data_IF_877753792660
#
_entry.id   IF_877753792660
#
_cell.length_a   1.000
_cell.length_b   1.000
_cell.length_c   1.000
_cell.angle_alpha   90.00
_cell.angle_beta   90.00
_cell.angle_gamma   90.00
#
_symmetry.space_group_name_H-M   'P 1'
#
loop_
_entity.id
_entity.type
_entity.pdbx_description
1 polymer ?
#
# COMPACT_ATOMS: atom_id res chain seq x y z
N UNK A 1 -33.84 25.00 0.21
CA UNK A 1 -33.12 23.27 0.27
C UNK A 1 -31.50 24.20 -0.14
N UNK A 2 -31.32 24.35 -1.43
CA UNK A 2 -29.98 24.95 -2.02
C UNK A 2 -28.95 25.74 -1.28
N UNK A 3 -29.51 26.89 -0.04
CA UNK A 3 -29.08 27.29 0.72
C UNK A 3 -28.28 26.55 2.16
N UNK A 4 -29.18 25.54 2.27
CA UNK A 4 -28.99 24.66 3.32
C UNK A 4 -28.17 23.25 3.38
N UNK A 5 -28.14 23.18 1.71
CA UNK A 5 -27.44 22.39 1.67
C UNK A 5 -25.72 22.93 1.67
N UNK A 6 -25.54 24.04 0.70
CA UNK A 6 -24.46 25.26 0.74
C UNK A 6 -23.44 24.79 2.04
N UNK A 7 -24.34 25.42 3.22
CA UNK A 7 -24.20 25.21 4.66
C UNK A 7 -23.99 23.92 5.73
N UNK A 8 -24.29 23.29 4.95
CA UNK A 8 -24.14 21.44 5.83
C UNK A 8 -22.70 21.27 5.16
N UNK A 9 -22.39 21.39 3.54
CA UNK A 9 -21.55 21.31 2.71
C UNK A 9 -20.21 22.55 3.33
N UNK A 10 -20.49 23.46 3.55
CA UNK A 10 -19.49 24.33 4.01
C UNK A 10 -18.79 23.84 5.75
N UNK A 11 -19.66 23.22 6.21
CA UNK A 11 -19.68 23.03 7.85
C UNK A 11 -18.71 21.27 7.84
N UNK A 12 -19.21 20.85 7.31
CA UNK A 12 -18.76 18.96 6.56
C UNK A 12 -16.97 19.40 6.45
N UNK A 13 -17.04 20.25 5.33
CA UNK A 13 -15.45 20.49 4.78
C UNK A 13 -14.73 21.00 5.63
N UNK A 14 -15.49 22.20 6.45
CA UNK A 14 -14.52 22.84 8.04
C UNK A 14 -14.03 21.66 9.02
N UNK A 15 -15.16 21.11 9.09
CA UNK A 15 -14.97 19.94 9.99
C UNK A 15 -13.88 18.69 9.76
N UNK A 16 -13.80 18.22 8.45
CA UNK A 16 -12.97 17.27 7.94
C UNK A 16 -11.86 18.14 7.77
N UNK A 17 -11.56 19.39 7.46
CA UNK A 17 -10.25 20.52 7.77
C UNK A 17 -9.39 20.52 8.82
N UNK A 18 -10.23 20.08 9.73
CA UNK A 18 -9.69 20.73 11.13
C UNK A 18 -8.73 19.60 11.60
N UNK A 19 -7.58 20.32 12.37
CA UNK A 19 -6.55 19.02 12.88
C UNK A 19 -6.80 18.59 14.53
N UNK A 20 -7.50 17.94 14.14
CA UNK A 20 -7.99 17.24 14.99
C UNK A 20 -8.86 15.55 15.00
N UNK A 21 -8.26 14.63 16.29
CA UNK A 21 -8.62 13.43 15.76
C UNK A 21 -9.87 13.42 16.61
N UNK A 22 -10.67 12.22 16.38
CA UNK A 22 -11.92 11.48 16.34
C UNK A 22 -12.04 10.53 17.23
N UNK A 23 -12.03 10.05 17.92
CA UNK A 23 -11.93 8.50 18.97
C UNK A 23 -10.74 7.87 18.19
N UNK A 24 -9.63 8.40 18.23
CA UNK A 24 -8.16 8.33 17.64
C UNK A 24 -8.11 7.87 16.73
N UNK A 25 -8.64 8.73 15.66
CA UNK A 25 -9.23 8.50 13.77
C UNK A 25 -8.33 9.84 13.59
N UNK A 26 -7.53 10.06 13.01
CA UNK A 26 -7.30 11.61 12.77
C UNK A 26 -8.23 11.86 11.62
N UNK A 27 -8.86 13.18 11.28
CA UNK A 27 -9.26 13.46 10.33
C UNK A 27 -8.60 13.97 9.08
N UNK A 28 -9.38 14.13 7.94
CA UNK A 28 -8.35 14.25 6.46
C UNK A 28 -7.57 15.57 6.63
N UNK A 29 -8.03 16.72 7.10
CA UNK A 29 -6.97 17.63 7.58
C UNK A 29 -5.46 17.57 8.32
N UNK A 30 -5.84 16.73 9.30
CA UNK A 30 -4.60 16.22 10.56
C UNK A 30 -3.25 15.07 9.45
N UNK A 31 -4.31 14.37 8.69
CA UNK A 31 -2.94 13.70 7.78
C UNK A 31 -2.79 14.47 7.18
N UNK A 32 -3.46 15.61 6.38
CA UNK A 32 -3.13 16.21 4.78
C UNK A 32 -1.58 17.08 5.77
N UNK A 33 -1.95 18.20 6.74
CA UNK A 33 -1.46 18.68 7.53
C UNK A 33 0.10 17.96 7.69
N UNK A 34 0.32 16.89 7.73
CA UNK A 34 1.38 16.26 8.01
C UNK A 34 2.41 16.43 6.98
N UNK A 35 2.00 16.49 5.73
CA UNK A 35 2.80 16.41 4.64
C UNK A 35 2.43 17.81 4.09
N UNK A 36 1.31 18.86 4.16
CA UNK A 36 1.65 19.88 3.80
C UNK A 36 1.41 21.33 4.96
N UNK A 37 2.42 22.07 4.73
CA UNK A 37 2.31 23.24 6.00
C UNK A 37 1.40 24.46 5.37
N UNK A 38 0.70 24.25 4.36
CA UNK A 38 -0.21 25.52 3.66
C UNK A 38 -1.50 25.10 3.83
N UNK A 39 -1.76 25.71 5.47
CA UNK A 39 -4.03 25.89 5.71
C UNK A 39 -4.47 25.76 4.60
N UNK A 40 -4.21 26.84 3.27
CA UNK A 40 -5.52 27.28 2.51
C UNK A 40 -5.09 25.86 1.59
N UNK A 41 -3.32 25.23 1.17
CA UNK A 41 -4.03 24.34 0.40
C UNK A 41 -4.58 22.88 0.76
N UNK A 42 -4.53 22.75 2.41
CA UNK A 42 -5.17 21.39 2.87
C UNK A 42 -6.91 21.64 2.66
N UNK A 43 -7.00 23.12 2.97
CA UNK A 43 -8.54 23.10 3.22
C UNK A 43 -9.20 23.19 1.67
N UNK A 44 -8.73 23.99 0.51
CA UNK A 44 -8.83 23.73 -0.95
C UNK A 44 -8.80 22.01 -1.56
N UNK A 45 -7.89 21.37 -0.92
CA UNK A 45 -8.34 19.89 -1.28
C UNK A 45 -8.79 19.06 -0.41
N UNK A 46 -9.06 19.35 0.91
CA UNK A 46 -10.40 18.88 1.32
C UNK A 46 -11.85 19.10 0.75
N UNK A 47 -12.01 20.42 0.25
CA UNK A 47 -12.78 20.73 -0.19
C UNK A 47 -13.44 20.03 -1.23
N UNK A 48 -12.13 19.76 -2.26
CA UNK A 48 -11.89 19.15 -3.63
C UNK A 48 -12.34 17.62 -3.26
N UNK A 49 -11.70 16.92 -2.60
CA UNK A 49 -12.25 15.57 -2.08
C UNK A 49 -13.55 15.19 -1.54
N UNK A 50 -14.09 16.05 -0.76
CA UNK A 50 -15.57 16.14 -0.27
C UNK A 50 -16.58 16.30 -1.29
N UNK A 51 -16.39 16.93 -2.04
CA UNK A 51 -17.31 17.38 -3.03
C UNK A 51 -17.10 16.65 -4.78
N UNK A 52 -16.14 15.88 -4.31
CA UNK A 52 -15.87 15.36 -5.82
C UNK A 52 -17.10 13.97 -5.82
N UNK A 53 -17.66 13.81 -7.05
CA UNK A 53 -18.74 13.08 -7.31
C UNK A 53 -17.97 12.02 -8.43
N UNK A 54 -17.57 10.59 -8.20
CA UNK A 54 -17.21 10.03 -9.08
C UNK A 54 -16.17 8.90 -9.11
N UNK A 55 -15.36 8.38 -9.56
CA UNK A 55 -13.92 7.59 -9.19
C UNK A 55 -13.09 8.43 -8.97
N UNK A 56 -12.43 7.34 -7.95
CA UNK A 56 -11.49 8.74 -7.25
C UNK A 56 -10.30 8.68 -7.94
N UNK A 57 -9.88 7.62 -8.92
CA UNK A 57 -8.79 8.29 -10.19
C UNK A 57 -8.88 9.47 -10.92
N UNK A 58 -10.27 9.68 -11.36
CA UNK A 58 -10.71 10.81 -11.95
C UNK A 58 -9.90 12.36 -11.13
N UNK A 59 -10.81 12.08 -9.71
CA UNK A 59 -10.16 13.04 -9.14
C UNK A 59 -8.30 13.64 -8.76
N UNK A 60 -7.80 12.44 -8.85
CA UNK A 60 -6.08 12.57 -8.50
C UNK A 60 -5.74 13.19 -10.31
N UNK A 61 -6.50 12.87 -11.16
CA UNK A 61 -6.31 13.11 -12.23
C UNK A 61 -5.90 14.47 -12.56
N UNK A 62 -7.77 14.98 -12.36
CA UNK A 62 -7.85 16.15 -11.96
C UNK A 62 -6.66 17.32 -11.49
N UNK A 63 -6.70 17.08 -9.67
CA UNK A 63 -6.11 17.53 -9.04
C UNK A 63 -4.72 17.66 -9.32
N UNK A 64 -3.75 16.88 -10.14
CA UNK A 64 -2.63 16.79 -10.25
C UNK A 64 -2.42 18.13 -11.71
N UNK A 65 -3.42 18.50 -12.23
CA UNK A 65 -3.42 19.72 -13.30
C UNK A 65 -3.94 20.88 -12.67
N UNK A 66 -4.32 20.65 -11.48
CA UNK A 66 -4.94 22.07 -10.97
C UNK A 66 -3.63 23.04 -10.30
N UNK A 67 -3.47 24.03 -11.03
CA UNK A 67 -2.05 24.72 -10.71
C UNK A 67 -1.89 25.30 -9.47
N UNK A 68 -2.73 25.55 -8.38
CA UNK A 68 -2.55 25.51 -7.14
C UNK A 68 -2.02 23.99 -6.43
N UNK A 69 -3.01 23.45 -6.76
CA UNK A 69 -2.86 21.78 -5.73
C UNK A 69 -1.82 20.82 -6.08
N UNK A 70 -0.91 20.86 -7.77
CA UNK A 70 -0.21 19.70 -8.56
C UNK A 70 1.23 19.56 -7.48
N UNK A 71 1.20 20.50 -6.82
CA UNK A 71 2.72 20.47 -6.30
C UNK A 71 2.81 19.46 -4.85
N UNK A 72 1.60 19.10 -4.42
CA UNK A 72 0.98 18.77 -3.15
C UNK A 72 0.24 17.59 -3.17
N UNK A 73 -0.06 17.25 -4.57
CA UNK A 73 -0.94 16.39 -4.72
C UNK A 73 -0.13 15.15 -4.77
N UNK A 74 1.19 14.73 -5.01
CA UNK A 74 1.71 13.59 -4.99
C UNK A 74 2.03 13.16 -3.50
N UNK A 75 2.42 13.73 -2.69
CA UNK A 75 2.74 13.57 -0.88
C UNK A 75 1.16 13.83 -0.24
N UNK A 76 0.16 14.32 -0.71
CA UNK A 76 -1.30 14.11 0.17
C UNK A 76 -1.75 12.56 -0.30
N UNK A 77 -1.61 11.95 -1.86
CA UNK A 77 -1.65 11.01 -2.13
C UNK A 77 -1.21 9.83 -1.15
N UNK A 78 -0.09 9.97 -0.91
CA UNK A 78 1.32 8.78 -0.45
C UNK A 78 0.79 8.71 1.32
N UNK A 79 0.08 10.13 1.76
CA UNK A 79 0.04 9.82 3.01
C UNK A 79 -1.47 9.91 3.35
N UNK A 80 -2.34 9.42 2.32
CA UNK A 80 -3.85 9.42 2.55
C UNK A 80 -3.53 7.80 1.96
N UNK A 81 -2.69 7.01 1.30
CA UNK A 81 -2.44 5.23 1.01
C UNK A 81 -1.77 5.07 2.26
N UNK A 82 -0.77 5.84 3.50
CA UNK A 82 -0.39 5.11 3.82
C UNK A 82 -1.36 5.11 5.09
N UNK A 83 -1.99 6.35 5.27
CA UNK A 83 -3.23 6.59 6.26
C UNK A 83 -4.21 5.08 6.48
N UNK A 84 -4.50 4.43 5.10
CA UNK A 84 -5.26 3.54 4.72
C UNK A 84 -4.45 2.35 5.49
N UNK A 85 -3.25 2.11 5.06
CA UNK A 85 -2.40 0.15 4.76
C UNK A 85 -1.92 0.43 7.00
N UNK A 86 -2.29 1.73 8.08
CA UNK A 86 -1.71 2.00 9.17
C UNK A 86 -3.06 1.85 9.80
N UNK A 87 -4.25 1.56 9.28
CA UNK A 87 -5.58 2.11 9.96
C UNK A 87 -6.17 2.92 10.46
N UNK A 88 -5.14 4.23 9.68
CA UNK A 88 -5.74 5.64 10.36
C UNK A 88 -4.97 6.07 11.51
N UNK A 89 -3.70 5.53 11.98
CA UNK A 89 -2.75 5.75 12.88
C UNK A 89 -1.91 6.94 12.15
N UNK A 90 -1.89 7.82 12.69
CA UNK A 90 -1.19 9.22 12.51
C UNK A 90 0.60 8.94 12.57
N UNK A 91 0.73 8.49 14.05
CA UNK A 91 2.10 8.65 14.35
C UNK A 91 2.72 7.61 13.70
N UNK A 92 2.34 6.41 13.05
CA UNK A 92 2.68 5.49 12.28
C UNK A 92 3.05 6.00 10.82
N UNK A 93 2.29 6.94 10.28
CA UNK A 93 2.06 7.10 9.42
C UNK A 93 3.36 8.64 8.88
N UNK A 94 3.17 9.09 9.66
CA UNK A 94 4.69 10.25 10.25
C UNK A 94 6.28 9.47 9.65
N UNK A 95 5.93 8.37 10.46
CA UNK A 95 7.14 7.80 10.93
C UNK A 95 7.31 7.02 9.14
N UNK A 96 6.50 6.98 8.98
CA UNK A 96 6.72 6.04 7.14
C UNK A 96 6.98 6.93 6.45
N UNK A 97 6.64 8.53 5.95
CA UNK A 97 6.53 9.26 5.63
C UNK A 97 8.49 10.03 5.86
N UNK A 98 8.88 9.89 7.24
CA UNK A 98 9.97 9.92 7.47
C UNK A 98 10.95 9.05 6.79
N UNK A 99 10.79 7.89 7.42
CA UNK A 99 11.46 6.46 6.24
C UNK A 99 11.83 6.42 4.80
N UNK A 100 10.37 6.75 3.96
CA UNK A 100 10.41 6.99 2.48
C UNK A 100 11.37 7.94 2.14
N UNK A 101 11.00 9.14 2.91
CA UNK A 101 12.44 10.15 2.14
C UNK A 101 13.73 9.55 2.57
N UNK A 102 14.58 8.84 4.17
CA UNK A 102 15.61 8.23 4.02
C UNK A 102 15.60 7.13 3.45
N UNK A 103 15.01 6.09 2.66
CA UNK A 103 15.68 5.22 2.19
C UNK A 103 15.22 5.48 0.49
N UNK A 104 14.44 6.76 0.01
CA UNK A 104 13.87 7.14 -1.55
C UNK A 104 13.17 6.29 -1.68
N UNK A 105 12.20 5.50 -0.87
CA UNK A 105 11.20 5.07 -1.70
C UNK A 105 10.24 5.91 -2.30
N UNK A 106 9.76 5.18 -3.40
CA UNK A 106 9.32 6.72 -4.95
C UNK A 106 7.39 6.34 -4.37
N UNK A 107 7.33 5.14 -3.93
CA UNK A 107 5.76 4.53 -4.08
C UNK A 107 5.62 3.99 -3.07
N UNK A 108 3.76 3.79 -2.73
CA UNK A 108 3.48 2.99 -1.69
C UNK A 108 3.71 1.53 -1.69
N UNK A 109 3.98 1.27 -2.96
CA UNK A 109 3.99 -0.17 -3.15
C UNK A 109 5.33 -0.85 -2.76
N UNK A 110 6.40 -0.21 -2.58
CA UNK A 110 7.69 -0.32 -1.93
C UNK A 110 7.54 -0.58 -0.64
N UNK A 111 6.33 -0.45 0.01
CA UNK A 111 6.21 -0.83 1.29
C UNK A 111 5.59 -2.21 1.60
N UNK A 112 5.47 -2.96 0.52
CA UNK A 112 5.22 -4.41 0.25
C UNK A 112 6.81 -5.17 0.38
N UNK A 113 7.97 -4.82 0.54
CA UNK A 113 9.27 -4.86 0.62
C UNK A 113 9.60 -5.49 2.26
N UNK A 114 8.80 -4.61 3.26
CA UNK A 114 8.72 -4.82 4.82
C UNK A 114 8.13 -5.88 5.25
N UNK A 115 8.79 -6.29 6.18
CA UNK A 115 8.57 -7.66 7.02
C UNK A 115 7.87 -7.34 8.17
N UNK A 116 7.06 -8.10 8.86
CA UNK A 116 6.59 -8.01 10.34
C UNK A 116 7.94 -7.23 11.23
N UNK A 117 9.18 -7.95 11.15
CA UNK A 117 9.88 -7.01 11.78
C UNK A 117 10.60 -5.61 11.36
N UNK A 118 10.32 -4.84 10.25
CA UNK A 118 10.23 -3.97 10.04
C UNK A 118 9.60 -2.94 10.34
N UNK A 119 7.99 -3.56 10.54
CA UNK A 119 6.84 -2.98 10.81
C UNK A 119 6.96 -2.55 12.21
N UNK A 120 7.60 -3.58 13.02
CA UNK A 120 7.66 -3.04 14.34
C UNK A 120 8.73 -2.18 14.72
N UNK A 121 9.87 -2.56 14.29
CA UNK A 121 10.78 -1.13 14.10
C UNK A 121 10.09 -0.18 13.86
N UNK A 122 9.79 0.26 12.93
CA UNK A 122 8.76 1.51 12.55
C UNK A 122 7.74 2.08 13.60
N UNK A 123 7.00 0.81 14.44
CA UNK A 123 6.30 1.49 15.23
C UNK A 123 6.97 1.64 16.33
N UNK A 124 8.04 1.46 17.08
CA UNK A 124 8.91 1.46 18.13
C UNK A 124 10.09 2.71 17.75
N UNK A 125 10.15 3.14 16.54
CA UNK A 125 10.68 4.15 16.45
C UNK A 125 10.79 4.94 17.13
N UNK A 126 12.29 5.66 17.13
CA UNK A 126 12.75 6.89 18.44
C UNK A 126 11.53 7.91 18.26
N UNK A 127 11.56 8.80 19.40
CA UNK A 127 10.30 10.35 18.83
C UNK A 127 8.97 10.11 19.24
N UNK A 128 8.83 8.86 19.46
CA UNK A 128 7.14 8.66 19.41
C UNK A 128 6.85 8.15 20.99
N UNK A 129 5.93 8.84 21.82
CA UNK A 129 5.87 8.20 23.23
C UNK A 129 5.16 6.72 23.10
N UNK A 130 5.82 5.68 23.63
CA UNK A 130 5.05 4.42 23.90
C UNK A 130 3.37 4.69 24.18
N UNK A 131 2.81 5.11 24.43
CA UNK A 131 1.47 5.28 24.71
C UNK A 131 0.55 5.44 23.47
N UNK A 132 1.65 6.41 22.27
CA UNK A 132 0.78 7.01 21.00
C UNK A 132 1.23 5.59 19.75
N UNK A 133 2.40 4.53 20.43
CA UNK A 133 2.65 3.85 19.31
C UNK A 133 2.22 2.71 18.72
N UNK A 134 1.07 2.57 19.14
CA UNK A 134 -0.51 1.49 19.09
C UNK A 134 -1.32 2.34 19.14
N UNK A 135 -2.39 2.18 17.87
CA UNK A 135 -3.71 2.50 17.90
C UNK A 135 -4.89 2.02 19.50
N UNK A 136 -5.04 2.80 20.21
CA UNK A 136 -6.00 2.46 21.02
C UNK A 136 -6.61 1.19 20.72
N UNK A 137 -7.50 0.87 19.78
CA UNK A 137 -8.51 -0.29 19.12
C UNK A 137 -7.51 -1.50 19.54
N UNK A 138 -5.74 -1.66 19.02
CA UNK A 138 -5.22 -2.94 19.47
C UNK A 138 -5.05 -3.01 21.03
N UNK A 139 -5.62 -4.16 21.42
CA UNK A 139 -5.28 -5.10 22.75
C UNK A 139 -4.22 -5.74 22.83
N UNK A 140 -3.64 -6.38 23.43
CA UNK A 140 -2.63 -6.70 24.09
C UNK A 140 -2.15 -6.76 25.35
N UNK A 141 -1.74 -7.80 26.53
CA UNK A 141 -1.35 -7.73 27.85
C UNK A 141 -0.39 -6.37 28.31
N UNK A 142 0.50 -6.27 27.29
CA UNK A 142 1.36 -4.87 27.78
C UNK A 142 2.14 -4.76 26.55
N UNK A 143 2.65 -3.23 26.40
CA UNK A 143 2.95 -2.45 25.29
C UNK A 143 3.29 -3.41 23.86
N UNK A 144 4.34 -4.17 24.51
CA UNK A 144 5.21 -4.90 23.88
C UNK A 144 4.39 -6.04 22.68
N UNK A 145 3.77 -6.68 23.72
CA UNK A 145 2.70 -7.57 22.84
C UNK A 145 1.65 -6.48 22.06
N UNK A 146 1.18 -5.76 22.38
CA UNK A 146 0.49 -4.83 21.26
C UNK A 146 1.18 -4.40 20.25
N UNK A 147 2.60 -3.59 20.09
CA UNK A 147 3.24 -3.50 18.65
C UNK A 147 3.23 -4.76 18.13
N UNK A 148 3.77 -5.98 18.27
CA UNK A 148 3.79 -7.05 17.80
C UNK A 148 2.47 -7.70 16.99
N UNK A 149 1.43 -7.04 17.42
CA UNK A 149 -0.26 -7.73 16.81
C UNK A 149 -0.06 -6.45 16.16
N UNK A 150 0.35 -5.20 16.21
CA UNK A 150 -0.07 -4.09 15.15
C UNK A 150 0.63 -4.03 14.27
N UNK A 151 2.15 -4.40 14.26
CA UNK A 151 3.11 -4.66 13.27
C UNK A 151 2.72 -6.01 12.60
N UNK A 152 1.88 -7.31 12.74
CA UNK A 152 1.31 -8.13 12.24
C UNK A 152 0.07 -7.75 11.40
N UNK A 153 -0.44 -7.08 11.95
CA UNK A 153 -1.93 -6.44 11.61
C UNK A 153 -1.58 -5.58 10.27
N UNK A 154 -0.63 -4.44 10.47
CA UNK A 154 -0.33 -4.22 9.15
C UNK A 154 0.25 -4.70 7.92
N UNK A 155 1.42 -5.67 8.60
CA UNK A 155 1.79 -6.81 7.29
C UNK A 155 0.65 -7.05 6.52
N UNK A 156 -0.12 -8.01 7.11
CA UNK A 156 -1.60 -8.20 6.77
C UNK A 156 -2.03 -7.38 5.85
N UNK A 157 -2.58 -6.21 6.33
CA UNK A 157 -3.37 -5.39 5.14
C UNK A 157 -2.58 -4.83 4.37
N UNK A 158 -1.25 -4.64 4.06
CA UNK A 158 -0.40 -4.86 2.92
C UNK A 158 -0.56 -5.71 2.38
N UNK A 159 -0.19 -6.92 2.91
CA UNK A 159 -0.64 -8.00 1.96
C UNK A 159 -2.11 -8.14 1.42
N UNK A 160 -2.92 -8.06 1.48
CA UNK A 160 -3.87 -7.83 1.45
C UNK A 160 -4.40 -7.03 0.01
N UNK A 161 -3.93 -5.73 0.32
CA UNK A 161 -3.92 -4.61 -0.25
C UNK A 161 -2.85 -4.61 -1.51
N UNK A 162 -1.60 -4.89 -1.52
CA UNK A 162 -0.80 -5.33 -2.21
C UNK A 162 -0.17 -6.79 -2.76
N UNK A 163 -1.28 -8.21 -2.82
CA UNK A 163 -0.17 -9.29 -2.95
C UNK A 163 0.61 -9.32 -3.99
N UNK A 164 0.35 -9.22 -4.96
CA UNK A 164 1.32 -9.36 -6.24
C UNK A 164 2.47 -9.17 -5.47
N UNK A 165 2.85 -7.54 -5.27
CA UNK A 165 3.77 -6.70 -5.28
C UNK A 165 4.15 -7.66 -3.72
N UNK A 166 3.89 -7.92 -2.60
CA UNK A 166 4.59 -8.95 -1.59
C UNK A 166 4.95 -9.77 -1.86
N UNK A 167 4.33 -10.65 -2.65
CA UNK A 167 4.60 -12.00 -3.70
C UNK A 167 6.08 -11.55 -4.11
N UNK A 168 5.77 -10.76 -4.77
CA UNK A 168 7.50 -10.22 -5.88
C UNK A 168 8.48 -10.17 -4.97
N UNK A 169 8.30 -9.07 -3.94
CA UNK A 169 9.61 -8.70 -2.96
C UNK A 169 10.04 -10.45 -2.29
N UNK A 170 9.16 -11.18 -1.83
CA UNK A 170 9.62 -12.20 -1.00
C UNK A 170 9.89 -13.33 -2.09
N UNK A 171 9.50 -13.48 -3.57
CA UNK A 171 10.02 -13.80 -4.60
C UNK A 171 11.53 -13.79 -4.78
N UNK A 172 11.70 -12.64 -4.54
CA UNK A 172 13.01 -12.03 -4.75
C UNK A 172 14.07 -12.38 -4.38
N UNK A 173 13.86 -12.19 -3.19
CA UNK A 173 14.43 -12.66 -1.34
C UNK A 173 14.92 -14.19 -1.62
N UNK A 174 13.90 -14.73 -1.81
CA UNK A 174 13.86 -16.43 -1.70
C UNK A 174 14.95 -16.55 -2.04
N UNK A 175 16.23 -17.48 -1.78
CA UNK A 175 17.55 -17.90 -2.13
C UNK A 175 17.04 -19.28 -3.27
N UNK A 176 15.95 -19.90 -3.07
CA UNK A 176 15.53 -21.52 -4.13
C UNK A 176 14.89 -20.71 -5.44
N UNK A 177 14.26 -19.33 -5.16
CA UNK A 177 13.85 -18.93 -6.63
C UNK A 177 14.72 -19.09 -8.11
N UNK A 178 14.07 -19.84 -9.15
CA UNK A 178 15.19 -19.08 -10.50
C UNK A 178 15.69 -17.95 -10.72
N UNK A 179 16.83 -17.57 -10.64
CA UNK A 179 17.53 -16.66 -11.53
C UNK A 179 16.70 -15.89 -12.28
N UNK A 180 16.10 -16.21 -13.66
CA UNK A 180 15.42 -15.72 -14.53
C UNK A 180 13.90 -15.04 -13.84
N UNK A 181 13.60 -16.01 -12.65
CA UNK A 181 12.00 -15.53 -12.26
C UNK A 181 12.63 -14.44 -10.75
N UNK A 182 13.59 -14.27 -10.43
CA UNK A 182 13.78 -13.20 -9.66
C UNK A 182 14.20 -11.72 -10.72
N UNK A 183 14.67 -12.22 -11.59
CA UNK A 183 14.77 -11.27 -13.11
C UNK A 183 13.37 -10.30 -13.08
N UNK A 184 12.61 -11.31 -13.20
CA UNK A 184 10.82 -11.01 -13.91
C UNK A 184 10.25 -10.29 -12.81
N UNK A 185 10.48 -10.76 -11.57
CA UNK A 185 9.59 -10.12 -10.19
C UNK A 185 10.70 -8.73 -10.10
N UNK A 186 11.93 -8.78 -9.91
CA UNK A 186 12.72 -7.48 -10.10
C UNK A 186 12.09 -6.27 -11.12
N UNK A 187 11.90 -6.93 -12.58
CA UNK A 187 11.10 -6.09 -13.35
C UNK A 187 9.84 -5.53 -13.19
N UNK A 188 8.47 -6.23 -12.60
CA UNK A 188 7.86 -6.33 -12.23
C UNK A 188 7.48 -5.05 -11.01
N UNK A 189 8.64 -5.01 -10.27
CA UNK A 189 8.53 -4.02 -8.90
C UNK A 189 9.72 -2.86 -9.06
N UNK A 190 10.30 -2.57 -10.35
CA UNK A 190 11.16 -1.54 -10.60
C UNK A 190 9.92 -0.73 -11.88
N UNK A 191 8.94 -1.92 -12.44
CA UNK A 191 8.46 -1.03 -13.31
C UNK A 191 7.15 -0.63 -12.88
N UNK A 192 6.75 0.32 -13.80
CA UNK A 192 4.94 1.05 -13.65
C UNK A 192 4.57 0.53 -14.98
N UNK A 193 4.35 -1.14 -14.81
CA UNK A 193 3.46 -2.37 -15.73
C UNK A 193 2.57 -2.36 -15.06
N UNK A 194 2.37 -2.36 -13.53
CA UNK A 194 0.82 -2.78 -12.81
C UNK A 194 0.71 -4.27 -13.25
N UNK A 195 1.35 -5.02 -13.55
CA UNK A 195 1.44 -6.20 -13.28
C UNK A 195 0.31 -7.09 -12.00
N UNK A 196 -0.50 -7.51 -12.29
CA UNK A 196 -0.96 -8.66 -10.92
C UNK A 196 -1.42 -9.99 -11.26
N UNK A 197 -1.36 -10.80 -10.50
CA UNK A 197 -1.53 -12.07 -10.50
C UNK A 197 -2.83 -12.27 -10.67
N UNK A 198 -3.73 -11.81 -9.83
CA UNK A 198 -5.27 -12.11 -9.68
C UNK A 198 -6.26 -11.24 -10.47
N UNK A 199 -5.78 -10.71 -12.14
CA UNK A 199 -5.92 -9.87 -13.04
C UNK A 199 -5.72 -10.21 -14.35
N UNK A 200 -6.67 -10.78 -15.28
CA UNK A 200 -6.30 -11.81 -16.07
C UNK A 200 -5.44 -13.16 -16.24
N UNK A 201 -5.06 -13.33 -17.35
CA UNK A 201 -4.15 -14.49 -17.84
C UNK A 201 -2.52 -13.79 -17.76
N UNK A 202 -1.95 -14.98 -17.42
CA UNK A 202 -0.12 -14.18 -16.90
C UNK A 202 0.21 -14.02 -18.84
N UNK A 203 0.01 -14.79 -19.76
CA UNK A 203 0.67 -15.09 -20.83
C UNK A 203 0.17 -13.72 -21.87
N UNK A 204 -1.47 -13.50 -22.04
CA UNK A 204 -1.66 -12.55 -22.82
C UNK A 204 -1.45 -10.98 -22.26
N UNK A 205 -1.29 -10.96 -21.07
CA UNK A 205 -0.49 -10.12 -20.25
C UNK A 205 1.27 -9.66 -20.75
N UNK A 206 1.84 -10.77 -20.56
CA UNK A 206 3.26 -10.53 -21.32
C UNK A 206 3.49 -9.84 -22.79
N UNK A 207 2.76 -11.10 -23.21
CA UNK A 207 2.52 -10.40 -24.78
C UNK A 207 2.21 -9.11 -25.13
N UNK A 208 1.42 -8.21 -24.25
CA UNK A 208 1.28 -6.77 -24.30
C UNK A 208 2.70 -5.97 -23.39
N UNK A 209 3.20 -6.53 -22.90
CA UNK A 209 4.40 -6.06 -21.55
C UNK A 209 5.38 -6.68 -21.79
N UNK A 210 6.44 -6.94 -23.03
CA UNK A 210 7.10 -7.78 -23.24
C UNK A 210 8.40 -6.85 -22.71
N UNK A 211 8.59 -5.48 -21.76
CA UNK A 211 9.09 -5.54 -21.27
C UNK A 211 9.81 -6.05 -20.04
N UNK A 212 8.01 -6.31 -19.41
CA UNK A 212 8.39 -7.41 -18.20
C UNK A 212 9.40 -8.95 -18.36
N UNK A 213 9.76 -8.84 -19.37
CA UNK A 213 10.72 -10.07 -20.22
C UNK A 213 11.92 -10.15 -20.59
N UNK A 214 12.46 -8.25 -20.03
CA UNK A 214 14.24 -8.47 -20.61
C UNK A 214 14.99 -8.68 -19.80
N UNK A 215 16.03 -9.20 -20.01
CA UNK A 215 17.09 -9.69 -19.27
C UNK A 215 16.63 -11.66 -18.90
N UNK A 216 15.73 -11.55 -19.40
CA UNK A 216 15.42 -13.25 -18.85
C UNK A 216 16.09 -14.06 -20.25
N UNK A 217 16.82 -14.88 -19.92
CA UNK A 217 17.04 -16.36 -20.83
C UNK A 217 16.20 -17.48 -21.50
N UNK A 218 15.68 -17.91 -20.55
CA UNK A 218 14.59 -18.89 -20.40
C UNK A 218 13.11 -18.06 -20.55
N UNK A 219 12.50 -17.74 -21.49
CA UNK A 219 11.19 -16.95 -21.40
C UNK A 219 9.95 -18.36 -21.55
N UNK A 220 10.21 -19.01 -21.96
CA UNK A 220 8.89 -20.00 -21.38
C UNK A 220 9.16 -20.52 -20.34
N UNK A 221 9.83 -20.88 -19.65
CA UNK A 221 10.27 -21.88 -18.63
C UNK A 221 9.45 -20.42 -17.44
N UNK A 222 10.11 -19.04 -17.44
CA UNK A 222 9.33 -18.25 -16.52
C UNK A 222 8.05 -18.42 -16.95
N UNK A 223 7.50 -18.04 -18.08
CA UNK A 223 5.80 -17.80 -18.06
C UNK A 223 5.22 -19.19 -17.72
N UNK A 224 5.11 -20.17 -17.53
CA UNK A 224 5.31 -21.58 -16.88
C UNK A 224 5.07 -21.51 -15.22
N UNK A 225 6.83 -21.30 -14.73
CA UNK A 225 6.33 -20.78 -13.20
C UNK A 225 5.41 -19.83 -13.02
N UNK A 226 5.21 -18.32 -13.78
CA UNK A 226 4.56 -17.58 -12.91
C UNK A 226 2.83 -17.93 -13.61
N UNK A 227 2.78 -19.43 -14.72
CA UNK A 227 1.20 -19.58 -14.99
C UNK A 227 1.00 -20.68 -13.68
N UNK A 228 1.80 -21.12 -13.28
CA UNK A 228 2.08 -22.06 -12.36
C UNK A 228 1.71 -21.25 -10.50
N UNK A 229 2.20 -20.20 -10.50
CA UNK A 229 2.04 -19.03 -9.38
C UNK A 229 1.02 -18.51 -9.85
N UNK A 230 0.15 -17.86 -10.38
CA UNK A 230 -0.97 -17.56 -10.44
C UNK A 230 -2.21 -18.57 -10.09
N UNK A 231 -2.05 -19.89 -10.43
CA UNK A 231 -2.75 -20.29 -9.96
C UNK A 231 -3.35 -21.16 -8.98
N UNK A 232 -1.53 -20.89 -7.46
CA UNK A 232 -1.43 -21.37 -5.99
C UNK A 232 -1.81 -19.82 -6.04
N UNK A 233 -1.57 -18.63 -6.39
CA UNK A 233 -1.94 -17.67 -5.91
C UNK A 233 -3.92 -17.38 -5.87
N UNK A 234 -4.39 -18.15 -6.38
CA UNK A 234 -5.97 -18.45 -6.60
C UNK A 234 -6.62 -19.30 -5.81
N UNK A 235 -5.37 -19.84 -4.73
CA UNK A 235 -5.87 -20.73 -3.69
C UNK A 235 -5.09 -20.13 -2.16
N UNK A 236 -4.21 -18.99 -2.27
CA UNK A 236 -3.43 -18.48 -1.61
C UNK A 236 -2.67 -17.68 -1.77
N UNK A 237 -2.95 -16.10 -1.55
CA UNK A 237 -2.22 -14.86 -1.56
C UNK A 237 -1.00 -15.01 -0.83
N UNK A 238 -0.71 -16.16 0.20
CA UNK A 238 0.60 -15.99 0.96
C UNK A 238 1.67 -16.81 0.47
N UNK A 239 2.50 -16.13 0.05
CA UNK A 239 3.96 -16.64 -0.85
C UNK A 239 4.21 -18.16 0.17
N UNK A 240 4.49 -18.10 1.36
CA UNK A 240 5.02 -19.29 2.32
C UNK A 240 4.27 -20.35 2.17
N UNK A 241 3.07 -20.26 2.00
CA UNK A 241 2.06 -21.22 1.86
C UNK A 241 1.70 -21.80 0.53
N UNK A 242 2.36 -21.01 -0.71
CA UNK A 242 2.68 -21.65 -1.79
C UNK A 242 3.78 -22.10 -2.12
N UNK A 243 4.82 -21.81 -1.10
CA UNK A 243 5.98 -22.63 -1.47
C UNK A 243 5.98 -23.73 -0.66
N UNK A 244 5.05 -24.16 0.48
CA UNK A 244 5.13 -25.72 0.98
C UNK A 244 3.74 -26.15 -0.58
N UNK A 245 2.69 -25.50 -1.21
CA UNK A 245 1.80 -26.29 -1.94
C UNK A 245 2.73 -26.69 -2.95
N UNK A 246 3.74 -26.24 -3.63
CA UNK A 246 5.03 -26.60 -4.75
C UNK A 246 5.28 -27.47 -4.24
N UNK A 247 5.96 -27.58 -3.13
CA UNK A 247 6.91 -28.71 -2.43
C UNK A 247 6.19 -30.25 -2.16
N UNK A 248 4.66 -29.83 -2.36
CA UNK A 248 3.91 -31.35 -2.11
C UNK A 248 3.53 -31.53 -3.36
N UNK A 249 3.89 -30.91 -4.49
CA UNK A 249 3.30 -31.50 -5.95
C UNK A 249 1.93 -30.78 -6.25
N UNK A 250 1.26 -29.94 -5.27
CA UNK A 250 -0.06 -29.69 -5.06
C UNK A 250 0.17 -28.00 -5.97
N UNK A 251 0.08 -28.10 -7.30
CA UNK A 251 0.40 -26.79 -8.37
C UNK A 251 -0.81 -26.05 -8.50
N UNK A 252 -2.24 -27.06 -8.54
CA UNK A 252 -3.38 -26.24 -8.94
C UNK A 252 -4.73 -26.60 -7.61
N UNK A 253 -5.47 -26.28 -7.94
CA UNK A 253 -7.17 -26.80 -6.61
C UNK A 253 -7.53 -28.14 -7.88
N UNK A 254 -7.26 -28.22 -8.68
CA UNK A 254 -7.27 -29.88 -9.17
C UNK A 254 -6.79 -31.43 -8.05
N UNK A 255 -5.32 -30.52 -7.94
CA UNK A 255 -4.45 -31.51 -7.16
C UNK A 255 -4.48 -31.30 -5.52
N UNK A 256 -5.18 -30.29 -5.65
CA UNK A 256 -5.85 -30.33 -3.48
C UNK A 256 -7.05 -30.72 -3.46
N UNK A 257 -7.79 -30.87 -3.93
CA UNK A 257 -9.34 -31.58 -4.27
C UNK A 257 -9.11 -32.93 -4.12
#
# INVERSE_FOLDING_TARGET
VRKIRKQFDEHAIAFAAADKEVAGRPRLGAVLKSVIADQGKVDALVAKVLTHTGPTAKLWDALKEDAQLKEVVPKAQLALQLTALTGRHLPLVKTLLEKQRERKLIAVTDFAAFSEKDWLEFINAPGVPEAERVPPSISGKNAEEKAKIYAATVARIVADTMPTQVLAFKAQADAKQPGDVKVFWKNVTSGAAGFELGRGRVRPYLDKNPALLQGIANKESVIGHLEETQRLFNLTRNYDEQQVLRSTGLSSSLAVA
#
